data_IF_221717254974
#
_entry.id   IF_221717254974
#
_cell.length_a   1.000
_cell.length_b   1.000
_cell.length_c   1.000
_cell.angle_alpha   90.00
_cell.angle_beta   90.00
_cell.angle_gamma   90.00
#
_symmetry.space_group_name_H-M   'P 1'
#
loop_
_entity.id
_entity.type
_entity.pdbx_description
1 polymer ?
#
# COMPACT_ATOMS: atom_id res chain seq x y z
N UNK A 1 -8.90 3.19 -1.59
CA UNK A 1 -7.32 1.93 -2.13
C UNK A 1 -6.84 1.15 -1.36
N UNK A 2 -6.48 -0.14 -0.92
CA UNK A 2 -5.98 -0.74 -0.15
C UNK A 2 -4.17 -0.75 -0.20
N UNK A 3 -3.88 -0.62 0.60
CA UNK A 3 -2.23 -0.38 0.69
C UNK A 3 -1.99 -1.39 0.65
N UNK A 4 -0.13 -1.48 0.67
CA UNK A 4 0.93 -2.22 0.35
C UNK A 4 0.34 -3.95 1.75
N UNK A 5 0.21 -3.10 3.03
CA UNK A 5 0.36 -3.71 4.43
C UNK A 5 -1.55 -4.15 4.22
N UNK A 6 -2.23 -3.60 3.73
CA UNK A 6 -3.60 -4.39 3.77
C UNK A 6 -3.79 -5.17 2.65
N UNK A 7 -3.03 -5.45 1.64
CA UNK A 7 -2.96 -6.47 0.95
C UNK A 7 -2.38 -7.91 1.04
N UNK A 8 -1.52 -7.69 2.04
CA UNK A 8 -0.41 -8.48 2.60
C UNK A 8 -1.31 -9.09 3.62
N UNK A 9 -1.99 -8.30 4.49
CA UNK A 9 -2.45 -8.93 5.37
C UNK A 9 -3.80 -9.97 4.28
N UNK A 10 -4.21 -9.79 3.45
CA UNK A 10 -5.48 -9.97 3.06
C UNK A 10 -5.04 -11.82 2.36
N UNK A 11 -3.23 -11.42 1.97
CA UNK A 11 -2.91 -12.61 1.23
C UNK A 11 -2.76 -13.68 2.87
N UNK A 12 -2.16 -12.83 3.72
CA UNK A 12 -1.75 -13.83 4.66
C UNK A 12 -2.65 -14.76 5.79
N UNK A 13 -4.06 -13.55 5.73
CA UNK A 13 -5.33 -14.47 5.98
C UNK A 13 -5.59 -15.94 5.12
N UNK A 14 -5.44 -15.53 4.16
CA UNK A 14 -5.31 -16.67 2.69
C UNK A 14 -4.85 -17.50 2.81
N UNK A 15 -3.53 -17.66 2.91
CA UNK A 15 -2.29 -18.41 3.13
C UNK A 15 -2.81 -19.23 4.33
N UNK A 16 -2.83 -18.21 5.37
CA UNK A 16 -2.92 -19.17 6.84
C UNK A 16 -4.31 -20.54 6.73
N UNK A 17 -5.54 -19.79 5.77
CA UNK A 17 -6.29 -21.02 5.58
C UNK A 17 -6.06 -22.00 4.60
N UNK A 18 -5.54 -21.73 3.92
CA UNK A 18 -5.11 -22.90 2.59
C UNK A 18 -4.00 -23.45 3.67
N UNK A 19 -3.24 -23.55 4.60
CA UNK A 19 -2.47 -24.47 5.46
C UNK A 19 -3.06 -25.19 6.39
N UNK A 20 -3.66 -24.35 6.91
CA UNK A 20 -5.03 -25.11 8.10
C UNK A 20 -5.86 -26.34 7.22
N UNK A 21 -6.03 -26.26 6.12
CA UNK A 21 -7.23 -27.15 4.88
C UNK A 21 -6.35 -28.44 4.50
N UNK A 22 -7.34 -29.38 4.09
CA UNK A 22 -6.81 -30.18 3.36
C UNK A 22 -6.94 -29.59 1.70
N UNK A 23 -6.61 -29.66 0.75
CA UNK A 23 -6.74 -28.84 -0.49
C UNK A 23 -8.21 -29.87 -0.92
N UNK A 24 -8.52 -30.83 -0.85
CA UNK A 24 -9.25 -31.73 -1.36
C UNK A 24 -11.14 -31.15 -0.91
N UNK A 25 -10.65 -30.43 0.37
CA UNK A 25 -11.68 -29.83 1.33
C UNK A 25 -12.19 -28.43 0.37
N UNK A 26 -11.41 -27.82 0.00
CA UNK A 26 -11.39 -26.38 -0.49
C UNK A 26 -12.32 -26.24 -2.45
N UNK A 27 -12.68 -27.03 -2.39
CA UNK A 27 -13.25 -27.90 -3.61
C UNK A 27 -15.30 -26.49 -3.36
N UNK A 28 -15.15 -25.66 -4.43
CA UNK A 28 -16.06 -24.41 -4.62
C UNK A 28 -17.67 -25.14 -4.74
N UNK A 29 -18.27 -24.76 -3.92
CA UNK A 29 -19.54 -25.76 -3.46
C UNK A 29 -20.68 -24.65 -4.69
N UNK A 30 -20.18 -23.33 -3.85
CA UNK A 30 -21.10 -21.97 -4.09
C UNK A 30 -20.46 -20.42 -4.36
N UNK A 31 -21.20 -19.68 -5.24
CA UNK A 31 -20.37 -18.23 -4.94
C UNK A 31 -21.81 -17.91 -4.54
N UNK A 32 -21.65 -16.72 -3.57
CA UNK A 32 -22.72 -15.73 -3.27
C UNK A 32 -22.38 -14.14 -3.17
N UNK A 33 -23.16 -13.30 -3.48
CA UNK A 33 -22.85 -11.92 -2.98
C UNK A 33 -24.13 -11.50 -2.38
N UNK A 34 -23.65 -10.02 -1.81
CA UNK A 34 -25.42 -9.01 -1.60
C UNK A 34 -25.52 -8.26 -2.82
N UNK A 35 -26.59 -8.05 -2.94
CA UNK A 35 -27.11 -7.01 -4.03
C UNK A 35 -27.19 -5.31 -3.64
N UNK A 36 -26.36 -4.71 -4.30
CA UNK A 36 -26.39 -3.33 -4.12
C UNK A 36 -27.71 -2.73 -4.17
N UNK A 37 -27.88 -1.54 -4.03
CA UNK A 37 -29.22 -0.57 -4.02
C UNK A 37 -30.13 -0.82 -5.12
N UNK A 38 -28.94 -0.20 -6.44
CA UNK A 38 -30.23 -0.28 -7.89
C UNK A 38 -30.78 -2.04 -8.12
N UNK A 39 -29.63 -2.77 -7.60
CA UNK A 39 -29.89 -4.48 -8.01
C UNK A 39 -30.96 -4.92 -6.41
N UNK A 40 -31.03 -4.35 -5.52
CA UNK A 40 -32.12 -4.71 -4.40
C UNK A 40 -33.54 -3.85 -4.95
N UNK A 41 -33.84 -2.68 -5.42
CA UNK A 41 -34.67 -1.87 -6.47
C UNK A 41 -35.29 -2.98 -7.91
N UNK A 42 -34.02 -3.29 -8.34
CA UNK A 42 -34.18 -4.23 -9.62
C UNK A 42 -33.41 -5.69 -9.85
N UNK A 43 -33.92 -6.57 -9.10
CA UNK A 43 -33.31 -7.39 -9.06
C UNK A 43 -33.25 -8.34 -10.71
N UNK A 44 -32.00 -8.95 -10.57
CA UNK A 44 -31.09 -9.16 -12.15
C UNK A 44 -31.96 -10.49 -12.27
N UNK A 45 -32.75 -11.26 -11.94
CA UNK A 45 -33.31 -12.25 -11.78
C UNK A 45 -34.57 -12.72 -11.21
N UNK A 46 -35.82 -13.40 -11.52
CA UNK A 46 -37.12 -13.46 -10.79
C UNK A 46 -36.72 -14.62 -9.80
N UNK A 47 -35.60 -15.17 -8.69
CA UNK A 47 -36.08 -16.65 -8.28
C UNK A 47 -36.82 -16.53 -7.11
N UNK A 48 -37.73 -16.38 -7.19
CA UNK A 48 -38.72 -16.27 -6.13
C UNK A 48 -38.31 -17.55 -4.63
N UNK A 49 -37.40 -18.38 -5.02
CA UNK A 49 -37.07 -19.27 -3.94
C UNK A 49 -36.11 -19.79 -2.64
N UNK A 50 -35.99 -18.19 -2.51
CA UNK A 50 -35.33 -18.18 -0.69
C UNK A 50 -35.72 -17.24 -0.18
N UNK A 51 -36.78 -17.42 0.90
CA UNK A 51 -37.40 -17.00 1.13
C UNK A 51 -36.94 -15.65 2.39
N UNK A 52 -35.66 -16.15 2.88
CA UNK A 52 -34.76 -15.54 3.94
C UNK A 52 -33.64 -15.22 3.79
N UNK A 53 -33.13 -15.30 2.70
CA UNK A 53 -31.39 -15.29 2.55
C UNK A 53 -31.03 -13.92 1.76
N UNK A 54 -30.55 -13.41 2.91
CA UNK A 54 -30.40 -11.68 2.36
C UNK A 54 -28.63 -12.04 1.66
N UNK A 55 -28.01 -12.98 1.21
CA UNK A 55 -26.76 -12.97 0.42
C UNK A 55 -27.20 -14.10 -0.32
N UNK A 56 -27.02 -13.74 -1.59
CA UNK A 56 -27.70 -14.45 -3.05
C UNK A 56 -27.00 -15.04 -3.38
N UNK A 57 -27.12 -16.43 -4.04
CA UNK A 57 -26.80 -17.30 -4.59
C UNK A 57 -26.44 -16.87 -5.82
N UNK A 58 -24.83 -17.07 -6.10
CA UNK A 58 -25.20 -16.76 -7.68
C UNK A 58 -25.01 -17.33 -8.62
N UNK A 59 -25.41 -16.92 -9.52
CA UNK A 59 -25.06 -17.98 -11.14
C UNK A 59 -24.81 -17.31 -12.18
N UNK A 60 -24.68 -18.08 -13.37
CA UNK A 60 -24.44 -17.12 -14.87
C UNK A 60 -25.15 -15.82 -15.16
N UNK A 61 -26.11 -15.86 -14.57
CA UNK A 61 -27.08 -14.62 -14.82
C UNK A 61 -26.68 -13.64 -13.79
N UNK A 62 -25.45 -13.56 -12.97
CA UNK A 62 -25.32 -12.65 -12.12
C UNK A 62 -24.00 -12.08 -12.82
N UNK A 63 -23.63 -12.55 -14.68
CA UNK A 63 -22.62 -11.14 -15.59
C UNK A 63 -23.92 -10.41 -15.85
N UNK A 64 -24.89 -9.91 -15.57
CA UNK A 64 -25.13 -8.95 -15.62
C UNK A 64 -24.53 -7.74 -14.10
N UNK A 65 -25.16 -8.44 -12.75
CA UNK A 65 -24.30 -8.09 -12.20
C UNK A 65 -22.66 -7.33 -11.49
N UNK A 66 -22.26 -5.76 -11.98
CA UNK A 66 -20.92 -5.52 -12.16
C UNK A 66 -20.70 -4.60 -10.82
N UNK A 67 -19.35 -4.87 -10.81
CA UNK A 67 -18.73 -3.95 -9.39
C UNK A 67 -17.36 -3.19 -10.04
N UNK A 68 -17.25 -2.16 -9.69
CA UNK A 68 -15.74 -1.60 -9.89
C UNK A 68 -16.20 -0.03 -9.29
N UNK A 69 -15.21 0.63 -9.66
CA UNK A 69 -15.76 1.89 -9.79
C UNK A 69 -16.61 2.33 -10.44
N UNK A 70 -16.99 3.65 -10.75
CA UNK A 70 -18.17 4.49 -12.18
C UNK A 70 -17.47 4.22 -13.45
N UNK A 71 -16.30 4.51 -13.80
CA UNK A 71 -15.67 4.23 -14.94
C UNK A 71 -15.09 2.60 -15.45
N UNK A 72 -15.02 2.09 -14.40
CA UNK A 72 -14.35 0.31 -14.55
C UNK A 72 -14.82 -0.74 -13.77
N UNK A 73 -15.66 -1.43 -14.34
CA UNK A 73 -16.46 -2.45 -13.73
C UNK A 73 -16.53 -3.95 -14.58
N UNK A 74 -16.59 -4.65 -13.80
CA UNK A 74 -16.63 -6.25 -14.02
C UNK A 74 -18.03 -6.93 -13.37
N UNK A 75 -18.25 -8.34 -14.08
CA UNK A 75 -19.02 -8.37 -13.89
C UNK A 75 -18.33 -9.57 -12.74
N UNK A 76 -19.86 -10.15 -12.08
CA UNK A 76 -19.51 -10.74 -10.49
C UNK A 76 -19.26 -12.63 -10.87
N UNK A 77 -19.65 -12.68 -12.27
CA UNK A 77 -19.85 -13.88 -12.58
C UNK A 77 -18.88 -14.00 -13.94
N UNK A 78 -17.72 -15.41 -13.93
CA UNK A 78 -17.27 -15.16 -15.48
C UNK A 78 -17.92 -15.05 -16.46
N UNK A 79 -17.22 -14.96 -17.66
CA UNK A 79 -18.05 -15.27 -18.79
C UNK A 79 -17.90 -16.17 -19.69
N UNK A 80 -18.87 -16.78 -20.15
CA UNK A 80 -19.01 -18.12 -20.69
C UNK A 80 -17.91 -18.86 -21.18
N UNK A 81 -17.11 -17.91 -22.16
CA UNK A 81 -15.98 -18.19 -23.05
C UNK A 81 -14.81 -18.44 -22.26
N UNK A 82 -14.81 -17.93 -20.85
CA UNK A 82 -13.74 -18.29 -20.01
C UNK A 82 -13.88 -19.55 -18.80
N UNK A 83 -15.38 -19.17 -18.13
CA UNK A 83 -16.10 -20.65 -17.59
C UNK A 83 -17.32 -21.11 -17.97
N UNK A 84 -17.35 -22.09 -19.05
CA UNK A 84 -18.54 -22.27 -19.37
C UNK A 84 -19.65 -22.95 -18.64
N UNK A 85 -19.35 -22.82 -17.10
CA UNK A 85 -20.68 -23.53 -16.44
C UNK A 85 -21.81 -23.08 -16.19
N UNK A 86 -23.30 -23.44 -15.92
CA UNK A 86 -24.25 -22.45 -15.92
C UNK A 86 -25.07 -22.94 -14.33
N UNK A 87 -25.84 -22.51 -13.78
CA UNK A 87 -26.15 -22.33 -12.78
C UNK A 87 -25.38 -22.38 -11.65
N UNK A 88 -26.21 -22.87 -10.24
CA UNK A 88 -25.41 -22.42 -9.27
C UNK A 88 -24.41 -23.39 -8.29
N UNK A 89 -24.32 -24.55 -8.83
CA UNK A 89 -24.18 -25.55 -8.04
C UNK A 89 -22.32 -25.91 -8.43
N UNK A 90 -21.44 -25.61 -8.24
CA UNK A 90 -19.77 -25.53 -8.63
C UNK A 90 -19.42 -26.77 -8.31
N UNK A 91 -19.48 -28.04 -7.37
CA UNK A 91 -19.18 -28.89 -6.75
C UNK A 91 -17.92 -29.63 -8.08
N UNK A 92 -19.02 -29.36 -9.04
CA UNK A 92 -18.44 -31.09 -10.34
C UNK A 92 -17.75 -29.65 -11.27
N UNK A 93 -17.84 -28.26 -11.15
CA UNK A 93 -16.95 -27.50 -12.02
C UNK A 93 -15.94 -27.41 -12.32
N UNK A 94 -15.14 -28.51 -11.61
CA UNK A 94 -13.40 -28.24 -11.03
C UNK A 94 -12.52 -26.51 -10.48
N UNK A 95 -13.34 -25.73 -9.85
CA UNK A 95 -13.30 -24.92 -9.29
C UNK A 95 -12.95 -25.36 -7.30
N UNK A 96 -11.73 -25.19 -7.51
CA UNK A 96 -11.10 -25.18 -6.24
C UNK A 96 -9.81 -24.56 -5.54
N UNK A 97 -9.83 -23.87 -4.72
CA UNK A 97 -9.11 -23.46 -4.25
C UNK A 97 -7.52 -23.66 -3.58
N UNK A 98 -6.50 -23.84 -4.64
CA UNK A 98 -4.91 -24.08 -4.51
C UNK A 98 -3.91 -23.46 -4.20
N UNK A 99 -4.14 -21.95 -4.07
CA UNK A 99 -3.22 -21.22 -3.54
C UNK A 99 -3.92 -19.29 -3.81
N UNK A 100 -3.20 -18.74 -2.96
CA UNK A 100 -3.19 -17.26 -3.20
C UNK A 100 -1.49 -16.62 -3.59
N UNK A 101 -1.46 -15.54 -4.67
CA UNK A 101 -0.75 -15.09 -5.00
C UNK A 101 -0.86 -13.66 -4.31
N UNK A 102 0.24 -13.10 -3.71
CA UNK A 102 0.17 -11.75 -2.98
C UNK A 102 0.55 -11.01 -4.18
N UNK A 103 -0.05 -9.62 -4.96
CA UNK A 103 0.28 -8.68 -5.43
C UNK A 103 0.18 -7.27 -4.57
N UNK A 104 0.82 -6.63 -4.68
CA UNK A 104 0.80 -5.11 -3.99
C UNK A 104 -0.46 -4.31 -4.50
N UNK A 105 -1.72 -4.96 -5.12
CA UNK A 105 -2.28 -3.87 -6.00
C UNK A 105 -3.97 -4.87 -5.71
N UNK A 106 -3.64 -6.21 -5.57
CA UNK A 106 -4.70 -7.50 -5.74
C UNK A 106 -4.93 -8.48 -4.53
N UNK A 107 -5.68 -9.65 -4.62
CA UNK A 107 -5.47 -10.71 -4.33
C UNK A 107 -5.79 -11.74 -5.42
N UNK A 108 -4.73 -12.54 -5.74
CA UNK A 108 -4.92 -13.41 -7.03
C UNK A 108 -5.01 -14.87 -6.42
N UNK A 109 -6.28 -15.61 -6.56
CA UNK A 109 -6.61 -16.49 -6.50
C UNK A 109 -6.69 -17.73 -7.33
N UNK A 110 -5.48 -19.02 -7.06
CA UNK A 110 -5.79 -20.03 -7.85
C UNK A 110 -6.93 -20.97 -7.91
N UNK A 111 -7.84 -21.31 -8.64
CA UNK A 111 -9.26 -21.66 -8.41
C UNK A 111 -8.79 -23.24 -9.20
N UNK A 112 -7.81 -23.86 -9.55
CA UNK A 112 -6.94 -24.79 -10.66
C UNK A 112 -7.78 -24.46 -12.28
N UNK A 113 -8.60 -24.65 -12.23
CA UNK A 113 -9.48 -24.58 -13.45
C UNK A 113 -9.79 -22.92 -13.92
N UNK A 114 -9.27 -22.19 -12.92
CA UNK A 114 -9.61 -20.57 -13.03
C UNK A 114 -8.96 -19.70 -12.04
N UNK A 115 -8.50 -18.80 -12.75
CA UNK A 115 -7.67 -17.67 -11.96
C UNK A 115 -8.90 -16.23 -11.58
N UNK A 116 -8.68 -16.15 -10.64
CA UNK A 116 -9.66 -15.12 -9.85
C UNK A 116 -8.84 -14.10 -9.60
N UNK A 117 -8.78 -12.57 -9.33
CA UNK A 117 -7.86 -11.48 -9.55
C UNK A 117 -9.03 -10.67 -9.10
N UNK A 118 -9.01 -10.45 -7.30
CA UNK A 118 -9.76 -9.41 -6.57
C UNK A 118 -8.92 -8.56 -6.43
N UNK A 119 -9.44 -6.80 -6.62
CA UNK A 119 -8.93 -5.64 -6.54
C UNK A 119 -9.88 -5.19 -5.52
N UNK A 120 -9.31 -5.07 -4.18
CA UNK A 120 -10.33 -4.86 -3.10
C UNK A 120 -10.71 -3.11 -3.36
N UNK A 121 -9.76 -2.33 -3.69
CA UNK A 121 -10.71 -1.02 -4.30
C UNK A 121 -10.66 -0.14 -2.82
N UNK A 122 -11.94 -0.14 -2.49
CA UNK A 122 -12.30 0.60 -0.77
C UNK A 122 -12.84 -0.32 -0.16
N UNK A 123 -12.87 -0.14 1.60
CA UNK A 123 -13.62 -0.93 2.05
C UNK A 123 -13.80 -2.32 2.29
N UNK A 124 -12.80 -2.93 1.18
CA UNK A 124 -13.25 -4.54 0.74
C UNK A 124 -11.87 -5.59 1.67
N UNK A 125 -12.50 -6.36 2.33
CA UNK A 125 -11.15 -7.12 2.92
C UNK A 125 -11.64 -8.40 3.21
N UNK A 126 -10.74 -10.05 2.75
CA UNK A 126 -11.31 -11.33 3.12
C UNK A 126 -11.57 -11.42 4.63
N UNK A 127 -12.17 -12.24 4.94
CA UNK A 127 -12.62 -12.78 5.96
C UNK A 127 -12.68 -14.70 5.89
N UNK A 128 -12.43 -15.01 6.53
CA UNK A 128 -13.08 -16.67 6.63
C UNK A 128 -14.08 -16.30 7.97
N UNK A 129 -15.13 -17.60 7.09
CA UNK A 129 -16.63 -18.33 8.09
C UNK A 129 -16.30 -19.49 8.10
N UNK A 130 -17.28 -19.83 9.30
CA UNK A 130 -17.77 -21.49 9.07
C UNK A 130 -18.71 -21.28 9.08
N UNK A 131 -19.46 -22.32 8.19
CA UNK A 131 -20.76 -22.46 7.66
C UNK A 131 -21.64 -22.60 8.87
N UNK A 132 -21.53 -22.40 9.73
CA UNK A 132 -22.54 -21.96 10.87
C UNK A 132 -22.60 -20.81 11.54
N UNK A 133 -21.48 -19.89 11.28
CA UNK A 133 -21.45 -18.25 11.17
C UNK A 133 -22.18 -17.97 10.51
N UNK A 134 -22.04 -18.07 8.87
CA UNK A 134 -22.10 -17.69 7.55
C UNK A 134 -24.11 -18.61 8.12
N UNK A 135 -24.44 -19.74 7.87
CA UNK A 135 -25.95 -19.69 8.19
C UNK A 135 -26.72 -18.90 9.74
N UNK A 136 -26.35 -18.97 10.40
CA UNK A 136 -26.95 -18.08 11.40
C UNK A 136 -27.00 -16.01 11.36
N UNK A 137 -25.56 -15.85 10.65
CA UNK A 137 -25.50 -14.48 11.59
C UNK A 137 -25.36 -13.96 9.58
N UNK A 138 -24.64 -14.60 8.79
CA UNK A 138 -23.86 -13.85 7.91
C UNK A 138 -25.46 -13.84 6.60
N UNK A 139 -25.80 -14.82 6.41
CA UNK A 139 -26.82 -15.30 5.47
C UNK A 139 -28.32 -14.97 5.76
N UNK A 140 -28.40 -15.04 7.13
CA UNK A 140 -29.67 -14.66 7.76
C UNK A 140 -29.79 -13.49 8.39
N UNK A 141 -29.01 -12.42 8.56
CA UNK A 141 -29.60 -10.94 8.66
C UNK A 141 -29.34 -10.10 7.36
N UNK A 142 -30.01 -9.13 6.91
CA UNK A 142 -30.04 -8.40 5.93
C UNK A 142 -28.69 -7.78 6.40
N UNK A 143 -27.94 -7.01 5.18
CA UNK A 143 -27.21 -5.85 5.46
C UNK A 143 -27.85 -4.67 5.81
N UNK A 144 -28.88 -4.44 5.30
CA UNK A 144 -30.48 -3.17 5.12
C UNK A 144 -31.85 -3.71 5.50
N UNK A 145 -32.44 -3.15 6.01
CA UNK A 145 -34.07 -2.90 6.45
C UNK A 145 -33.99 -1.29 6.31
N UNK A 146 -35.30 -0.58 5.40
CA UNK A 146 -35.44 0.55 5.32
C UNK A 146 -34.31 1.45 5.42
N UNK A 147 -33.79 2.18 6.11
CA UNK A 147 -32.60 2.97 6.57
C UNK A 147 -31.70 2.02 7.43
N UNK A 148 -32.04 1.32 8.16
CA UNK A 148 -31.13 1.00 9.36
C UNK A 148 -30.30 -0.67 8.67
N UNK A 149 -29.13 -0.47 8.58
CA UNK A 149 -28.37 -1.54 8.42
C UNK A 149 -28.36 -2.49 9.74
N UNK A 150 -28.63 -3.69 9.25
CA UNK A 150 -28.63 -4.78 10.46
C UNK A 150 -27.34 -5.48 10.50
N UNK A 151 -26.73 -5.72 9.12
CA UNK A 151 -25.28 -6.50 9.30
C UNK A 151 -24.47 -5.46 8.98
N UNK A 152 -23.27 -4.80 9.96
CA UNK A 152 -22.15 -3.81 9.67
C UNK A 152 -21.42 -4.09 8.50
N UNK A 153 -21.33 -5.31 7.73
CA UNK A 153 -20.53 -5.40 6.21
C UNK A 153 -21.90 -6.04 5.57
N UNK A 154 -21.53 -5.82 4.36
CA UNK A 154 -21.67 -6.30 3.13
C UNK A 154 -21.22 -7.57 1.96
N UNK A 155 -21.59 -8.32 1.77
CA UNK A 155 -20.37 -9.38 0.86
C UNK A 155 -20.90 -9.19 -0.34
N UNK A 156 -18.98 -8.78 -0.66
CA UNK A 156 -19.41 -8.62 -2.40
C UNK A 156 -18.76 -9.45 -2.86
N UNK A 157 -18.04 -10.84 -2.70
CA UNK A 157 -18.27 -12.09 -3.16
C UNK A 157 -17.76 -13.06 -2.39
N UNK A 158 -18.43 -13.98 -2.04
CA UNK A 158 -18.09 -15.01 -1.19
C UNK A 158 -17.91 -16.68 -1.92
N UNK A 159 -16.97 -17.24 -1.32
CA UNK A 159 -17.01 -18.58 -2.11
C UNK A 159 -16.54 -19.87 -0.79
N UNK A 160 -18.12 -20.30 -1.01
CA UNK A 160 -18.51 -21.42 -0.30
C UNK A 160 -17.44 -22.60 -0.29
N UNK A 161 -16.80 -23.36 0.32
CA UNK A 161 -16.27 -24.85 0.16
C UNK A 161 -17.31 -25.82 0.78
N UNK A 162 -18.32 -25.43 1.70
CA UNK A 162 -18.94 -26.51 2.42
C UNK A 162 -18.99 -26.19 3.75
N UNK A 163 -17.74 -26.33 4.58
CA UNK A 163 -17.65 -26.49 6.43
C UNK A 163 -17.36 -24.71 6.21
N UNK A 164 -16.37 -24.01 5.16
CA UNK A 164 -15.79 -22.64 5.34
C UNK A 164 -16.04 -21.83 4.08
N UNK A 165 -16.32 -20.70 4.47
CA UNK A 165 -16.66 -19.70 3.04
C UNK A 165 -15.52 -18.66 3.09
N UNK A 166 -14.83 -18.21 2.12
CA UNK A 166 -14.18 -17.19 1.96
C UNK A 166 -14.99 -16.21 1.60
N UNK A 167 -15.23 -15.04 2.36
CA UNK A 167 -15.80 -14.02 1.64
C UNK A 167 -14.79 -12.60 2.11
N UNK A 168 -15.19 -12.05 0.53
CA UNK A 168 -14.65 -10.63 0.23
C UNK A 168 -15.88 -9.95 0.95
N UNK A 169 -15.64 -8.97 2.43
CA UNK A 169 -16.40 -8.55 3.29
C UNK A 169 -16.11 -7.00 1.96
N UNK A 170 -17.37 -6.19 2.56
CA UNK A 170 -17.30 -4.39 1.85
C UNK A 170 -18.28 -3.53 2.81
N UNK A 171 -17.74 -2.56 2.73
CA UNK A 171 -18.68 -1.13 3.00
C UNK A 171 -19.72 -0.81 2.22
N UNK A 172 -19.30 -0.67 0.66
CA UNK A 172 -19.54 0.55 -0.25
C UNK A 172 -19.54 -0.54 -1.53
N UNK A 173 -19.37 -1.83 -1.71
CA UNK A 173 -19.59 -2.47 -2.90
C UNK A 173 -18.19 -2.16 -4.01
N UNK A 174 -17.43 -1.31 -3.59
CA UNK A 174 -16.27 -0.87 -4.58
C UNK A 174 -15.16 -1.57 -4.52
N UNK A 175 -15.18 -2.75 -5.18
CA UNK A 175 -13.96 -3.37 -5.13
C UNK A 175 -14.42 -4.52 -6.77
N UNK A 176 -12.89 -4.96 -7.46
CA UNK A 176 -13.42 -5.62 -9.25
C UNK A 176 -12.93 -7.11 -8.83
N UNK A 177 -13.66 -7.57 -9.70
CA UNK A 177 -13.07 -8.81 -9.90
C UNK A 177 -12.56 -9.29 -11.28
N UNK A 178 -11.61 -10.03 -11.74
CA UNK A 178 -11.53 -10.61 -12.75
C UNK A 178 -10.94 -12.00 -12.98
N UNK A 179 -11.51 -12.59 -14.12
CA UNK A 179 -11.31 -14.09 -14.39
C UNK A 179 -10.62 -14.34 -15.48
N UNK A 180 -9.46 -15.00 -15.47
CA UNK A 180 -9.17 -15.99 -16.71
C UNK A 180 -8.70 -17.17 -16.36
N UNK A 181 -8.37 -18.14 -17.68
CA UNK A 181 -8.16 -19.47 -17.58
C UNK A 181 -6.68 -19.56 -17.30
N UNK A 182 -5.96 -18.39 -17.71
CA UNK A 182 -4.44 -18.89 -16.90
C UNK A 182 -4.02 -17.56 -15.83
N UNK A 183 -2.50 -17.33 -15.33
CA UNK A 183 -2.35 -16.00 -14.93
C UNK A 183 -2.05 -15.17 -15.69
N UNK A 184 -1.39 -15.12 -16.59
CA UNK A 184 -0.80 -14.20 -17.69
C UNK A 184 -2.04 -13.78 -18.45
N UNK A 185 -3.58 -14.01 -18.02
CA UNK A 185 -4.24 -13.49 -18.72
C UNK A 185 -5.35 -12.57 -18.19
N UNK A 186 -4.85 -12.78 -16.84
CA UNK A 186 -5.70 -11.62 -15.69
C UNK A 186 -4.76 -10.17 -16.10
N UNK A 187 -5.56 -8.87 -15.46
CA UNK A 187 -4.70 -7.91 -15.75
C UNK A 187 -3.63 -7.95 -15.61
N UNK A 188 -2.70 -6.55 -15.49
CA UNK A 188 -1.63 -5.94 -15.74
C UNK A 188 -1.72 -6.27 -14.21
N UNK A 189 -0.34 -7.51 -13.48
CA UNK A 189 0.61 -7.02 -12.28
C UNK A 189 1.79 -6.39 -11.85
N UNK A 190 1.56 -5.92 -10.53
CA UNK A 190 2.51 -5.02 -9.99
C UNK A 190 3.32 -5.88 -9.82
N UNK A 191 5.04 -5.94 -9.63
CA UNK A 191 6.15 -6.28 -9.40
C UNK A 191 6.24 -6.15 -7.91
N UNK A 192 5.90 -7.49 -7.08
CA UNK A 192 6.45 -6.89 -5.65
C UNK A 192 8.08 -7.36 -5.21
N UNK A 193 8.45 -6.27 -4.76
CA UNK A 193 9.92 -5.89 -4.86
C UNK A 193 10.41 -6.86 -3.34
N UNK A 194 9.63 -7.85 -2.38
CA UNK A 194 9.77 -9.07 -1.42
C UNK A 194 10.07 -10.33 -2.80
N UNK A 195 9.62 -10.54 -3.55
CA UNK A 195 9.87 -11.85 -4.63
C UNK A 195 10.62 -11.98 -5.96
N UNK A 196 10.72 -10.20 -5.82
CA UNK A 196 11.75 -9.75 -7.25
C UNK A 196 12.00 -8.89 -7.19
N UNK A 197 12.96 -8.52 -6.28
CA UNK A 197 13.54 -7.00 -6.21
C UNK A 197 13.91 -6.48 -7.25
N UNK A 198 15.03 -7.02 -8.24
CA UNK A 198 15.70 -6.97 -9.29
C UNK A 198 15.00 -6.71 -10.64
N UNK A 199 13.76 -7.01 -10.67
CA UNK A 199 12.63 -7.40 -11.70
C UNK A 199 11.71 -5.77 -10.89
N UNK A 200 11.63 -5.26 -10.45
CA UNK A 200 11.00 -4.04 -9.64
C UNK A 200 11.91 -3.00 -9.49
N UNK A 201 13.25 -2.98 -9.04
CA UNK A 201 14.08 -2.01 -9.83
C UNK A 201 14.40 -1.62 -11.00
N UNK A 202 14.85 -2.91 -12.28
CA UNK A 202 14.52 -2.26 -13.15
C UNK A 202 13.20 -1.72 -13.55
N UNK A 203 11.77 -2.09 -13.70
CA UNK A 203 10.70 -1.40 -13.65
C UNK A 203 11.02 0.09 -13.35
N UNK A 204 11.18 0.40 -12.03
CA UNK A 204 11.23 1.94 -11.13
C UNK A 204 12.14 2.73 -12.42
N UNK A 205 13.46 1.78 -13.05
CA UNK A 205 14.69 2.91 -13.33
C UNK A 205 14.17 3.45 -14.63
N UNK A 206 13.23 2.30 -15.32
CA UNK A 206 12.57 2.61 -16.74
C UNK A 206 11.60 3.61 -16.08
N UNK A 207 10.76 3.96 -15.38
CA UNK A 207 9.69 4.71 -14.79
C UNK A 207 10.41 6.10 -14.47
N UNK A 208 11.73 6.07 -13.90
CA UNK A 208 12.16 7.54 -13.70
C UNK A 208 12.24 7.91 -15.02
N UNK A 209 13.07 7.00 -15.95
CA UNK A 209 13.57 7.65 -17.23
C UNK A 209 12.20 8.26 -18.44
N UNK A 210 10.81 7.48 -17.96
CA UNK A 210 9.67 7.91 -18.71
C UNK A 210 9.29 9.19 -18.12
N UNK A 211 9.93 9.52 -16.95
CA UNK A 211 9.19 11.03 -16.45
C UNK A 211 9.98 11.75 -16.20
N UNK A 212 11.17 12.03 -16.62
CA UNK A 212 12.18 12.44 -16.87
C UNK A 212 11.86 13.93 -18.03
N UNK A 213 11.24 13.43 -19.04
CA UNK A 213 10.72 14.10 -20.14
C UNK A 213 9.63 15.02 -19.77
N UNK A 214 8.60 14.85 -18.66
CA UNK A 214 7.31 15.25 -17.86
C UNK A 214 7.38 16.60 -17.22
N UNK A 215 7.14 17.70 -18.00
CA UNK A 215 7.03 19.27 -17.15
C UNK A 215 6.11 19.03 -16.32
N UNK A 216 5.68 18.03 -15.34
CA UNK A 216 4.54 18.41 -14.70
C UNK A 216 4.40 18.82 -13.55
N UNK A 217 3.69 20.28 -13.66
CA UNK A 217 3.79 20.89 -12.05
C UNK A 217 3.29 20.12 -10.94
N UNK A 218 2.84 19.18 -11.49
CA UNK A 218 2.76 18.32 -10.16
C UNK A 218 3.77 17.76 -8.87
N UNK A 219 3.10 17.81 -7.54
CA UNK A 219 4.13 17.50 -6.68
C UNK A 219 4.72 16.10 -6.56
N UNK A 220 5.95 15.76 -6.45
CA UNK A 220 6.51 14.42 -5.82
C UNK A 220 5.40 13.42 -5.68
N UNK A 221 4.94 13.38 -4.27
CA UNK A 221 4.01 12.87 -3.89
C UNK A 221 3.29 11.96 -4.81
N UNK A 222 2.35 12.95 -5.41
CA UNK A 222 1.61 12.25 -6.13
C UNK A 222 1.54 11.82 -7.21
N UNK A 223 2.91 11.61 -8.26
CA UNK A 223 3.26 11.35 -9.08
C UNK A 223 3.90 9.85 -8.44
N UNK A 224 4.41 9.47 -7.39
CA UNK A 224 4.79 8.64 -6.67
C UNK A 224 3.39 7.75 -6.65
N UNK A 225 2.42 8.11 -6.10
CA UNK A 225 1.30 7.44 -5.55
C UNK A 225 0.50 7.00 -6.76
N UNK A 226 0.30 8.13 -8.20
CA UNK A 226 -0.03 7.59 -8.78
C UNK A 226 0.74 6.99 -10.14
N UNK A 227 1.65 5.77 -10.01
CA UNK A 227 2.92 4.86 -10.44
C UNK A 227 2.45 3.95 -10.26
N UNK A 228 1.33 3.41 -10.02
CA UNK A 228 0.58 2.06 -9.00
C UNK A 228 1.78 0.77 -9.79
N UNK A 229 1.80 0.85 -11.01
CA UNK A 229 2.99 -0.42 -11.61
C UNK A 229 3.82 -0.37 -10.83
N UNK A 230 4.77 0.79 -10.18
CA UNK A 230 6.31 0.63 -9.47
C UNK A 230 6.00 0.95 -7.89
N UNK A 231 5.27 1.33 -8.00
CA UNK A 231 5.35 2.24 -6.36
C UNK A 231 3.37 1.23 -5.90
N UNK A 232 3.60 -0.09 -6.05
CA UNK A 232 2.63 -0.94 -5.80
C UNK A 232 1.83 -0.71 -4.48
N UNK A 233 0.96 -0.46 -4.15
CA UNK A 233 0.29 -0.47 -2.63
C UNK A 233 0.25 1.12 -2.25
N UNK A 234 1.55 2.00 -2.57
CA UNK A 234 1.54 2.98 -2.36
C UNK A 234 0.19 3.99 -2.51
N UNK A 235 -0.38 4.05 -1.40
CA UNK A 235 -1.63 5.31 -0.99
C UNK A 235 -1.35 6.58 -0.75
N UNK A 236 -2.46 6.71 0.53
CA UNK A 236 -2.40 8.29 0.83
C UNK A 236 -1.49 7.87 2.23
N UNK A 237 -1.44 7.16 3.04
CA UNK A 237 -0.80 6.77 4.35
C UNK A 237 0.65 6.35 3.92
N UNK A 238 0.66 5.82 2.86
CA UNK A 238 1.80 5.01 2.59
C UNK A 238 2.91 5.75 2.27
N UNK A 239 2.15 6.54 0.96
CA UNK A 239 2.85 7.50 0.83
C UNK A 239 3.63 8.59 1.62
N UNK A 240 2.49 9.26 2.60
CA UNK A 240 2.57 10.30 3.93
C UNK A 240 4.08 9.15 5.08
N UNK A 241 3.99 8.06 5.62
CA UNK A 241 5.24 7.55 5.40
C UNK A 241 6.60 7.23 4.94
N UNK A 242 6.63 7.22 3.82
CA UNK A 242 7.78 6.97 2.72
C UNK A 242 8.43 8.42 2.57
N UNK A 243 7.67 9.55 2.60
CA UNK A 243 8.21 10.99 2.96
C UNK A 243 9.06 11.13 3.68
N UNK A 244 8.83 10.70 5.19
CA UNK A 244 9.02 11.15 6.39
C UNK A 244 10.40 10.15 6.44
N UNK A 245 10.17 8.55 6.22
CA UNK A 245 11.00 7.60 6.07
C UNK A 245 12.32 8.02 5.16
N UNK A 246 12.47 8.59 4.29
CA UNK A 246 13.26 8.97 3.03
C UNK A 246 13.97 10.53 3.40
N UNK A 247 13.04 11.27 4.30
CA UNK A 247 13.34 12.76 4.69
C UNK A 247 12.68 13.68 4.22
N UNK A 248 12.45 13.58 2.72
CA UNK A 248 12.48 14.42 1.54
C UNK A 248 10.83 15.03 1.64
N UNK A 249 10.89 16.48 1.43
CA UNK A 249 9.84 17.44 1.60
C UNK A 249 8.66 16.21 0.12
N UNK A 250 7.81 15.99 0.82
CA UNK A 250 6.31 15.90 0.02
C UNK A 250 6.28 16.57 -1.15
N UNK A 251 6.15 17.96 -1.44
CA UNK A 251 6.48 19.23 -1.55
C UNK A 251 6.97 19.17 -2.90
N UNK A 252 8.61 18.66 -2.50
CA UNK A 252 9.22 18.69 -3.74
C UNK A 252 8.89 18.64 -5.16
N UNK A 253 9.77 19.20 -6.45
CA UNK A 253 9.13 18.61 -8.00
C UNK A 253 9.69 17.32 -8.15
N UNK A 254 9.39 17.33 -9.27
CA UNK A 254 10.17 15.71 -9.84
C UNK A 254 11.50 16.05 -9.82
N UNK A 255 12.09 16.96 -10.66
CA UNK A 255 13.40 17.02 -10.44
C UNK A 255 14.39 17.00 -9.43
N UNK A 256 13.89 17.80 -8.04
CA UNK A 256 14.90 18.01 -7.24
C UNK A 256 14.97 16.88 -6.44
N UNK A 257 14.06 15.43 -6.53
CA UNK A 257 13.77 14.25 -5.87
C UNK A 257 14.63 13.46 -7.16
N UNK A 258 14.13 13.29 -8.35
CA UNK A 258 14.71 12.24 -9.12
C UNK A 258 16.45 13.00 -9.90
N UNK A 259 16.20 13.66 -9.83
CA UNK A 259 17.96 14.33 -10.67
C UNK A 259 18.86 14.09 -9.51
N UNK A 260 18.23 13.91 -7.79
CA UNK A 260 18.88 13.92 -7.05
C UNK A 260 19.53 12.18 -6.89
N UNK A 261 20.79 12.13 -6.91
CA UNK A 261 21.20 10.55 -6.62
C UNK A 261 20.60 10.38 -5.42
N UNK A 262 20.92 10.82 -3.86
CA UNK A 262 21.01 10.63 -2.68
C UNK A 262 18.83 10.58 -2.41
N UNK A 263 18.60 11.52 -2.78
CA UNK A 263 17.03 11.80 -2.57
C UNK A 263 16.11 10.15 -3.19
N UNK A 264 16.86 9.90 -4.32
CA UNK A 264 15.92 8.85 -4.96
C UNK A 264 16.62 7.49 -4.14
N UNK A 265 17.68 7.57 -3.98
CA UNK A 265 18.15 6.15 -2.77
C UNK A 265 17.70 5.85 -1.57
N UNK A 266 17.28 7.13 -1.03
CA UNK A 266 16.28 7.39 0.40
C UNK A 266 15.01 6.45 0.16
N UNK A 267 14.66 7.82 -1.00
CA UNK A 267 13.39 6.82 -1.76
C UNK A 267 12.58 5.45 -1.81
N UNK A 268 13.71 4.96 -2.49
CA UNK A 268 14.19 3.44 -2.74
C UNK A 268 13.93 2.52 -1.37
N UNK A 269 15.45 2.98 -0.87
CA UNK A 269 15.32 2.39 0.67
C UNK A 269 13.56 2.67 1.67
N UNK A 270 13.11 3.75 1.25
CA UNK A 270 11.90 3.97 2.39
C UNK A 270 10.60 3.24 2.15
N UNK A 271 10.66 2.70 0.68
CA UNK A 271 9.79 1.34 0.08
C UNK A 271 10.42 0.09 0.77
N UNK A 272 11.48 0.33 0.00
CA UNK A 272 11.62 -1.59 0.15
C UNK A 272 11.99 -1.60 1.84
N UNK A 273 12.20 -0.78 3.03
CA UNK A 273 12.02 -0.97 4.37
C UNK A 273 11.06 -0.96 4.76
N UNK A 274 9.49 0.01 3.99
CA UNK A 274 8.38 -0.19 4.39
C UNK A 274 7.38 -1.72 3.37
N UNK A 275 7.77 -2.03 2.95
CA UNK A 275 7.73 -3.67 2.07
C UNK A 275 8.35 -4.41 3.13
N UNK A 276 9.39 -4.58 3.21
CA UNK A 276 10.07 -5.54 4.22
C UNK A 276 10.06 -5.38 5.54
N UNK A 277 9.10 -4.93 5.59
CA UNK A 277 8.90 -4.79 7.21
C UNK A 277 7.40 -5.35 7.50
N UNK A 278 7.03 -5.18 6.50
CA UNK A 278 5.46 -5.25 6.45
C UNK A 278 5.13 -7.35 6.88
N UNK A 279 5.76 -8.06 6.64
CA UNK A 279 5.22 -9.32 6.74
C UNK A 279 5.67 -9.53 8.15
N UNK A 280 6.39 -9.12 9.50
CA UNK A 280 6.78 -9.33 10.51
C UNK A 280 5.75 -8.31 11.71
N UNK A 281 5.37 -7.23 10.69
CA UNK A 281 3.97 -6.08 11.27
C UNK A 281 2.39 -6.82 11.32
N UNK A 282 2.64 -7.63 10.28
CA UNK A 282 1.17 -8.41 9.81
C UNK A 282 0.86 -9.41 10.68
N UNK A 283 2.32 -10.25 10.60
CA UNK A 283 2.13 -11.59 11.62
C UNK A 283 1.98 -10.83 13.11
N UNK A 284 2.23 -9.94 13.35
CA UNK A 284 2.38 -9.42 15.35
C UNK A 284 0.74 -8.88 15.29
N UNK A 285 0.14 -8.13 14.25
CA UNK A 285 -1.01 -7.96 13.90
C UNK A 285 -1.81 -8.45 14.42
N UNK A 286 -1.68 -10.10 13.59
CA UNK A 286 -3.08 -10.50 13.42
C UNK A 286 -2.95 -12.35 14.19
N UNK A 287 -1.61 -12.40 14.62
CA UNK A 287 -1.65 -13.91 15.07
C UNK A 287 -2.45 -14.20 15.81
N UNK A 288 -3.02 -13.49 17.31
CA UNK A 288 -3.46 -13.02 18.56
C UNK A 288 -4.92 -12.91 17.97
N UNK A 289 -5.37 -13.05 16.88
CA UNK A 289 -7.00 -12.42 16.64
C UNK A 289 -7.80 -13.23 15.68
N UNK A 290 -7.35 -14.25 15.37
CA UNK A 290 -8.12 -15.52 15.21
C UNK A 290 -8.72 -15.72 16.46
N UNK A 291 -10.51 -15.79 16.64
CA UNK A 291 -11.48 -16.57 17.58
C UNK A 291 -11.73 -17.87 17.07
N UNK A 292 -11.26 -18.60 16.22
CA UNK A 292 -11.14 -20.22 16.11
C UNK A 292 -10.01 -20.18 14.83
N UNK A 293 -10.26 -21.06 14.25
CA UNK A 293 -8.62 -21.62 13.46
C UNK A 293 -8.72 -20.54 12.48
N UNK A 294 -9.58 -19.76 11.84
CA UNK A 294 -9.36 -19.13 10.56
C UNK A 294 -10.19 -17.98 10.68
N UNK A 295 -11.36 -17.19 11.53
CA UNK A 295 -12.14 -16.38 11.59
C UNK A 295 -11.66 -15.05 12.06
N UNK A 296 -11.33 -14.18 11.24
CA UNK A 296 -10.61 -12.95 12.38
C UNK A 296 -11.98 -12.41 13.30
N UNK A 297 -11.60 -12.04 14.31
CA UNK A 297 -12.43 -10.74 15.20
C UNK A 297 -11.56 -10.07 16.16
N UNK A 298 -10.85 -8.83 15.38
CA UNK A 298 -9.97 -7.68 16.02
C UNK A 298 -10.88 -6.74 16.73
N UNK A 299 -10.91 -6.29 17.85
CA UNK A 299 -11.60 -5.45 18.70
C UNK A 299 -11.09 -4.01 18.03
N UNK A 300 -11.55 -3.01 18.26
CA UNK A 300 -11.86 -1.93 17.86
C UNK A 300 -10.03 -1.15 18.56
N UNK A 301 -10.16 -1.54 20.09
CA UNK A 301 -8.39 -1.63 20.40
C UNK A 301 -7.87 -2.25 19.51
N UNK A 302 -7.40 -3.19 19.55
CA UNK A 302 -6.56 -4.30 18.67
C UNK A 302 -6.38 -3.76 17.35
N UNK A 303 -7.24 -2.95 16.94
CA UNK A 303 -7.32 -2.65 14.91
C UNK A 303 -6.30 -1.24 15.75
N UNK A 304 -6.72 -0.63 16.61
CA UNK A 304 -6.04 0.82 17.12
C UNK A 304 -4.28 0.46 17.19
N UNK A 305 -4.10 -0.42 17.59
CA UNK A 305 -2.57 -0.93 17.89
C UNK A 305 -1.63 -0.72 16.05
N UNK A 306 -2.81 -0.98 14.95
CA UNK A 306 -1.94 -0.62 13.77
C UNK A 306 -1.12 0.93 13.69
N UNK A 307 -1.73 1.51 14.47
CA UNK A 307 -1.30 2.99 14.54
C UNK A 307 0.29 3.05 15.55
N UNK A 308 0.61 2.47 15.73
CA UNK A 308 1.88 1.93 16.57
C UNK A 308 3.24 1.81 15.66
N UNK A 309 2.45 1.52 13.86
CA UNK A 309 3.73 0.78 13.23
C UNK A 309 3.83 2.49 12.07
N UNK A 310 2.88 2.94 12.47
CA UNK A 310 2.68 4.50 11.44
C UNK A 310 3.48 5.18 12.16
N UNK A 311 4.40 6.42 11.39
CA UNK A 311 5.35 7.10 11.84
C UNK A 311 4.76 8.32 11.86
N UNK A 312 3.85 8.58 10.97
CA UNK A 312 3.16 10.00 10.82
C UNK A 312 1.69 10.34 10.15
N UNK A 313 1.65 9.55 10.31
CA UNK A 313 -0.12 9.48 9.35
C UNK A 313 -0.85 8.97 10.41
N UNK A 314 -2.27 10.18 10.50
CA UNK A 314 -3.05 9.97 11.81
C UNK A 314 -2.65 10.19 13.35
N UNK A 315 -1.56 11.21 13.64
CA UNK A 315 -0.75 10.75 14.79
C UNK A 315 -1.27 12.48 15.23
N UNK A 316 -1.33 13.10 16.27
CA UNK A 316 -1.33 14.09 16.80
C UNK A 316 0.69 14.21 17.18
N UNK A 317 0.88 13.28 17.40
CA UNK A 317 2.76 13.63 18.09
C UNK A 317 3.36 12.94 17.08
N UNK A 318 4.79 12.43 16.46
CA UNK A 318 5.40 12.48 16.08
C UNK A 318 6.57 12.05 17.32
N UNK A 319 7.28 10.81 17.58
CA UNK A 319 8.41 10.33 17.80
C UNK A 319 9.35 10.11 16.95
N UNK A 320 10.55 11.17 16.72
CA UNK A 320 11.96 11.07 16.34
C UNK A 320 13.51 11.41 16.85
N UNK A 321 14.24 10.60 16.38
CA UNK A 321 15.55 11.02 16.96
C UNK A 321 16.00 12.53 17.01
N UNK A 322 16.84 12.72 17.74
CA UNK A 322 17.34 13.76 18.48
C UNK A 322 18.55 14.74 17.42
N UNK A 323 18.40 13.75 16.25
CA UNK A 323 19.31 14.44 15.42
C UNK A 323 18.51 15.10 13.98
N UNK A 324 17.29 14.53 13.74
CA UNK A 324 16.25 14.28 12.83
C UNK A 324 15.48 15.80 13.40
N UNK A 325 15.48 15.70 15.34
CA UNK A 325 14.58 17.27 15.58
C UNK A 325 15.72 18.50 15.52
N UNK A 326 17.00 18.30 15.84
CA UNK A 326 18.00 19.36 15.09
C UNK A 326 17.75 19.67 14.00
N UNK A 327 18.07 18.96 12.43
CA UNK A 327 17.75 19.17 11.52
C UNK A 327 16.24 19.67 10.90
N UNK A 328 15.26 19.28 11.63
CA UNK A 328 14.01 20.05 11.25
C UNK A 328 13.92 21.48 11.94
N UNK A 329 14.60 21.54 13.36
CA UNK A 329 14.70 23.00 13.44
C UNK A 329 15.63 23.94 12.70
N UNK A 330 16.75 23.57 11.91
CA UNK A 330 17.47 24.04 11.02
C UNK A 330 16.82 24.21 9.62
N UNK A 331 15.60 22.95 9.62
CA UNK A 331 14.76 23.51 7.92
C UNK A 331 14.18 24.82 8.26
N UNK A 332 13.50 24.47 9.66
CA UNK A 332 12.93 25.82 10.25
C UNK A 332 13.23 27.05 9.92
N UNK A 333 14.65 27.42 10.61
CA UNK A 333 15.44 28.82 10.46
C UNK A 333 15.55 29.32 9.25
N UNK A 334 16.11 28.07 8.32
CA UNK A 334 16.54 28.11 6.82
C UNK A 334 15.15 28.59 6.37
N UNK A 335 13.57 28.56 6.38
CA UNK A 335 12.21 28.90 5.79
C UNK A 335 12.24 29.89 6.42
N UNK A 336 12.16 30.43 7.47
CA UNK A 336 11.74 31.52 7.85
C UNK A 336 12.47 32.62 7.93
N UNK A 337 13.94 32.09 8.00
CA UNK A 337 14.90 33.41 6.91
C UNK A 337 14.49 33.56 5.48
N UNK A 338 14.04 33.15 4.79
CA UNK A 338 14.17 32.88 3.50
C UNK A 338 12.62 33.50 2.87
N UNK A 339 11.39 33.35 4.17
CA UNK A 339 10.36 34.13 3.98
C UNK A 339 10.76 36.05 4.12
N UNK A 340 11.57 36.10 5.20
CA UNK A 340 12.04 37.57 5.39
C UNK A 340 12.65 37.90 4.44
N UNK A 341 13.64 37.26 3.81
CA UNK A 341 14.31 38.47 2.76
C UNK A 341 13.75 38.84 1.45
N UNK A 342 12.61 37.32 1.18
CA UNK A 342 11.76 37.98 -0.53
C UNK A 342 10.77 39.15 -0.12
N UNK A 343 10.32 39.33 1.21
CA UNK A 343 9.51 40.86 1.11
C UNK A 343 8.09 41.16 0.14
N UNK A 344 7.90 39.42 -0.56
CA UNK A 344 6.78 39.65 -2.07
C UNK A 344 5.92 38.37 -1.22
N UNK A 345 6.44 37.71 -0.75
CA UNK A 345 5.80 36.20 -0.37
C UNK A 345 5.63 34.97 -1.50
N UNK A 346 6.31 35.46 -2.68
CA UNK A 346 6.76 34.63 -3.68
C UNK A 346 7.95 33.89 -3.80
N UNK A 347 8.54 32.96 -3.41
CA UNK A 347 9.62 32.19 -3.59
C UNK A 347 9.62 31.34 -4.40
N UNK A 348 10.53 31.26 -5.32
CA UNK A 348 11.28 30.24 -5.99
C UNK A 348 11.88 29.07 -5.28
N UNK A 349 11.99 28.47 -5.26
CA UNK A 349 13.00 27.23 -5.20
C UNK A 349 14.37 26.74 -5.95
N UNK A 350 15.74 27.43 -4.80
CA UNK A 350 16.05 27.04 -5.95
C UNK A 350 17.52 26.30 -5.31
N UNK A 351 18.57 25.46 -5.85
CA UNK A 351 19.09 24.31 -5.29
C UNK A 351 19.50 24.44 -3.87
N UNK A 352 20.33 25.93 -4.47
CA UNK A 352 21.70 26.13 -3.68
C UNK A 352 21.08 26.84 -2.08
N UNK A 353 19.95 26.87 -2.08
CA UNK A 353 18.96 27.92 -1.06
C UNK A 353 18.45 26.93 -0.32
N UNK A 354 18.45 25.64 -0.45
CA UNK A 354 17.37 24.28 -0.05
C UNK A 354 17.63 24.07 1.12
N UNK A 355 17.40 23.88 2.58
CA UNK A 355 17.25 23.37 3.43
C UNK A 355 17.91 21.96 3.72
N UNK A 356 18.87 21.53 4.64
CA UNK A 356 18.90 19.90 4.63
C UNK A 356 18.07 19.41 4.78
N UNK A 357 17.67 17.81 4.27
CA UNK A 357 16.62 16.90 4.57
C UNK A 357 16.72 16.19 5.59
N UNK A 358 15.53 16.25 6.36
CA UNK A 358 15.38 15.73 7.59
C UNK A 358 15.30 14.45 7.90
N UNK A 359 16.53 13.47 7.29
CA UNK A 359 16.86 12.13 7.16
C UNK A 359 17.32 11.86 8.39
N UNK A 360 16.76 10.10 9.27
CA UNK A 360 17.17 9.61 9.69
C UNK A 360 17.54 7.74 9.35
N UNK A 361 18.88 7.92 9.01
CA UNK A 361 18.81 6.41 8.24
C UNK A 361 18.15 5.14 8.99
N UNK A 362 18.13 5.20 10.77
CA UNK A 362 17.92 4.23 11.38
C UNK A 362 15.77 3.90 10.50
N UNK A 363 15.22 4.84 9.98
CA UNK A 363 13.84 4.64 9.55
C UNK A 363 14.01 4.07 8.18
N UNK A 364 15.17 3.62 7.25
CA UNK A 364 15.28 3.28 5.99
C UNK A 364 16.10 1.77 6.48
N UNK A 365 16.38 1.28 7.40
CA UNK A 365 17.44 0.53 7.62
C UNK A 365 17.53 -1.21 7.03
N UNK A 366 16.18 -1.51 6.68
CA UNK A 366 15.76 -2.67 5.89
C UNK A 366 16.48 -2.43 4.25
N UNK A 367 15.56 -1.40 3.96
CA UNK A 367 16.30 -0.66 2.48
C UNK A 367 17.29 -0.73 2.13
N UNK A 368 17.93 0.25 3.21
CA UNK A 368 19.59 0.73 3.41
C UNK A 368 20.36 -0.81 2.76
N UNK A 369 20.18 -2.17 3.71
CA UNK A 369 20.63 -3.58 3.60
C UNK A 369 20.52 -3.65 2.68
N UNK A 370 19.41 -3.90 2.06
CA UNK A 370 18.74 -4.32 0.22
C UNK A 370 19.67 -3.52 -1.00
N UNK A 371 19.76 -1.90 -0.56
CA UNK A 371 21.10 -1.64 -1.65
C UNK A 371 21.83 -1.52 -1.36
N UNK A 372 22.62 -2.05 -0.10
CA UNK A 372 24.23 -2.14 0.24
C UNK A 372 24.97 -1.09 -0.54
N UNK A 373 26.71 -1.06 -0.13
CA UNK A 373 27.32 -0.60 -0.34
C UNK A 373 26.89 0.95 -1.66
N UNK A 374 26.20 0.39 -2.22
CA UNK A 374 26.51 1.37 -3.74
C UNK A 374 25.55 2.13 -3.48
N UNK A 375 24.01 1.74 -2.59
CA UNK A 375 22.80 3.18 -1.97
C UNK A 375 23.31 3.09 -0.72
N UNK A 376 24.11 2.96 0.13
CA UNK A 376 24.79 3.75 1.18
C UNK A 376 25.78 5.25 0.63
N UNK A 377 26.59 4.69 -0.41
CA UNK A 377 27.61 5.46 -1.31
C UNK A 377 26.58 6.83 -1.92
N UNK A 378 25.25 6.56 -2.30
CA UNK A 378 24.40 7.67 -3.48
C UNK A 378 23.64 8.43 -2.00
N UNK A 379 23.60 7.82 -0.91
CA UNK A 379 22.64 8.52 -0.06
C UNK A 379 23.33 9.45 0.19
N UNK A 380 25.31 9.10 1.11
CA UNK A 380 25.92 9.90 1.79
C UNK A 380 27.22 10.76 0.82
N UNK A 381 27.32 10.36 0.04
CA UNK A 381 28.41 10.54 -0.68
C UNK A 381 29.61 9.43 -0.58
N UNK A 382 30.80 9.03 -1.01
CA UNK A 382 31.71 8.21 -0.82
C UNK A 382 32.36 8.40 0.22
N UNK A 383 33.23 9.73 0.96
CA UNK A 383 33.20 9.79 1.83
C UNK A 383 32.98 10.06 3.10
N UNK A 384 32.01 9.99 3.23
CA UNK A 384 31.08 9.91 4.42
C UNK A 384 30.34 8.72 4.58
N UNK A 385 30.21 7.58 3.72
CA UNK A 385 29.74 6.24 3.73
C UNK A 385 30.67 5.79 4.34
N UNK A 386 32.84 5.76 3.50
CA UNK A 386 33.42 5.16 4.50
C UNK A 386 33.57 5.41 5.90
N UNK A 387 33.59 6.82 6.30
CA UNK A 387 33.01 7.15 7.46
C UNK A 387 32.09 6.27 8.82
N UNK A 388 30.89 6.18 7.57
CA UNK A 388 29.71 5.55 8.66
C UNK A 388 29.86 4.25 8.34
N UNK A 389 29.98 3.36 7.52
CA UNK A 389 29.95 1.99 7.52
C UNK A 389 30.05 0.81 8.11
N UNK A 390 31.31 1.23 8.91
CA UNK A 390 31.96 0.34 10.25
C UNK A 390 31.39 0.41 11.09
N UNK A 391 30.22 1.67 11.35
CA UNK A 391 29.49 1.99 12.62
C UNK A 391 28.48 1.32 12.28
N UNK A 392 28.22 -0.16 11.34
CA UNK A 392 26.92 -0.85 11.44
C UNK A 392 27.44 -2.14 11.19
N UNK A 393 26.26 -3.08 11.00
CA UNK A 393 26.75 -4.79 10.76
C UNK A 393 26.68 -4.70 9.13
N UNK A 394 28.24 -5.36 8.60
CA UNK A 394 28.67 -5.22 7.15
C UNK A 394 27.60 -4.83 6.24
N UNK A 395 27.44 -4.00 5.67
CA UNK A 395 26.32 -3.62 4.50
C UNK A 395 27.11 -4.20 3.41
N UNK A 396 26.71 -5.08 3.19
CA UNK A 396 27.19 -5.70 1.70
C UNK A 396 26.91 -5.42 0.82
N UNK A 397 28.03 -5.83 -0.94
CA UNK A 397 27.42 -5.00 -2.40
C UNK A 397 26.37 -5.82 -3.05
N UNK A 398 24.65 -5.40 -2.95
CA UNK A 398 23.91 -6.01 -4.01
C UNK A 398 23.68 -5.54 -4.70
N UNK A 399 23.16 -6.09 -6.09
CA UNK A 399 23.25 -6.12 -7.38
C UNK A 399 21.78 -4.46 -7.67
N UNK A 400 21.33 -4.64 -6.66
CA UNK A 400 20.02 -4.08 -6.71
C UNK A 400 20.55 -2.38 -6.36
N UNK A 401 21.25 -2.52 -5.28
CA UNK A 401 22.26 -0.95 -5.24
C UNK A 401 23.36 -0.51 -6.40
N UNK A 402 23.67 -1.82 -7.00
CA UNK A 402 24.89 -1.53 -8.70
C UNK A 402 23.89 -0.68 -9.64
N UNK A 403 22.72 -1.17 -9.86
CA UNK A 403 21.95 -1.12 -10.92
C UNK A 403 21.43 0.19 -10.46
N UNK A 404 20.78 0.79 -9.50
CA UNK A 404 21.17 2.29 -9.20
C UNK A 404 21.88 3.49 -8.95
N UNK A 405 23.22 2.70 -8.46
CA UNK A 405 24.62 3.40 -8.91
C UNK A 405 25.00 3.42 -10.29
N UNK A 406 24.83 2.53 -10.96
CA UNK A 406 25.38 2.41 -12.13
C UNK A 406 24.42 3.31 -13.62
N UNK A 407 23.26 3.41 -12.38
CA UNK A 407 22.06 4.12 -13.25
C UNK A 407 22.34 5.75 -13.21
N UNK A 408 22.60 6.40 -12.20
CA UNK A 408 23.28 7.90 -12.26
C UNK A 408 24.51 8.01 -12.54
N UNK A 409 25.54 7.11 -12.36
CA UNK A 409 26.81 6.98 -13.38
C UNK A 409 26.58 7.23 -14.61
N UNK A 410 25.59 6.41 -15.25
CA UNK A 410 25.66 6.94 -16.90
C UNK A 410 24.97 8.31 -17.09
N UNK A 411 24.23 8.70 -16.04
CA UNK A 411 23.31 10.09 -16.24
C UNK A 411 24.86 10.98 -16.01
N UNK A 412 25.45 10.87 -15.20
CA UNK A 412 27.89 11.81 -14.90
C UNK A 412 26.37 12.71 -13.59
N UNK A 413 25.55 12.10 -12.56
CA UNK A 413 25.44 12.52 -11.72
C UNK A 413 25.65 12.20 -10.09
N UNK A 414 26.72 11.08 -10.31
CA UNK A 414 27.52 10.69 -8.85
C UNK A 414 27.76 12.03 -8.09
N UNK A 415 28.50 13.13 -8.59
CA UNK A 415 28.99 14.04 -7.88
C UNK A 415 27.53 15.47 -7.44
N UNK A 416 26.26 14.70 -7.57
CA UNK A 416 25.61 15.90 -7.08
C UNK A 416 25.07 15.86 -5.77
N UNK A 417 24.77 17.13 -5.52
CA UNK A 417 24.90 17.39 -3.54
C UNK A 417 23.87 16.41 -2.74
N UNK A 418 24.28 15.82 -1.49
CA UNK A 418 23.40 14.95 -0.90
C UNK A 418 22.03 15.72 -0.37
N UNK A 419 22.42 16.74 0.12
CA UNK A 419 21.02 17.75 0.41
C UNK A 419 20.94 17.45 2.14
N UNK A 420 22.27 16.42 2.38
CA UNK A 420 22.52 15.92 3.86
C UNK A 420 23.49 17.30 4.48
N UNK A 421 22.96 17.33 6.12
CA UNK A 421 23.96 17.86 6.49
C UNK A 421 24.84 16.94 7.55
N UNK A 422 25.51 15.98 6.47
CA UNK A 422 26.49 15.10 6.82
C UNK A 422 27.34 15.23 8.10
N UNK A 423 27.70 16.67 8.53
CA UNK A 423 28.24 16.54 10.24
C UNK A 423 27.08 15.95 11.05
N UNK A 424 25.85 15.89 11.08
CA UNK A 424 24.84 15.65 11.86
C UNK A 424 25.01 14.03 12.10
N UNK A 425 25.86 13.15 10.99
CA UNK A 425 25.89 11.95 11.15
C UNK A 425 27.26 11.15 11.39
N UNK A 426 27.16 10.90 12.87
CA UNK A 426 28.33 10.22 13.76
C UNK A 426 28.15 8.68 13.64
N UNK A 427 27.00 8.58 13.26
CA UNK A 427 26.50 6.79 13.73
C UNK A 427 25.42 6.93 12.50
N UNK A 428 25.64 5.69 11.53
CA UNK A 428 24.81 4.85 10.58
C UNK A 428 23.52 4.95 11.12
N UNK A 429 23.13 4.18 12.02
CA UNK A 429 22.05 3.19 12.66
C UNK A 429 22.10 3.60 14.30
N UNK A 430 20.75 4.58 14.59
CA UNK A 430 21.18 4.57 16.34
C UNK A 430 20.42 3.27 16.76
N UNK A 431 20.41 3.60 18.10
CA UNK A 431 19.58 2.56 18.80
C UNK A 431 17.67 2.69 19.05
N UNK A 432 17.42 2.15 19.56
CA UNK A 432 15.60 1.91 19.42
C UNK A 432 15.60 3.37 20.89
N UNK A 433 16.15 3.54 21.65
CA UNK A 433 15.94 4.38 22.96
C UNK A 433 16.18 5.81 21.87
N UNK A 434 17.30 5.84 20.99
CA UNK A 434 17.85 7.08 19.98
C UNK A 434 17.02 7.60 19.56
N UNK A 435 16.16 6.55 18.57
CA UNK A 435 15.49 7.06 17.34
C UNK A 435 14.15 7.39 17.98
N UNK A 436 13.71 7.79 18.87
CA UNK A 436 12.12 8.10 19.99
C UNK A 436 12.36 9.28 20.78
N UNK A 437 13.91 9.96 20.37
CA UNK A 437 14.57 10.64 21.74
C UNK A 437 13.81 12.20 21.24
N UNK A 438 12.93 12.24 20.59
CA UNK A 438 12.71 13.85 20.13
C UNK A 438 11.13 13.66 19.56
N UNK A 439 10.30 14.76 20.58
CA UNK A 439 8.90 14.68 19.62
C UNK A 439 8.76 16.12 19.11
N UNK A 440 7.68 15.96 18.12
CA UNK A 440 7.10 17.05 17.26
C UNK A 440 5.79 16.99 16.79
N UNK A 441 5.32 18.01 16.30
CA UNK A 441 3.83 17.76 15.58
C UNK A 441 3.60 17.79 14.48
N UNK A 442 3.16 17.01 13.73
CA UNK A 442 2.98 16.46 12.36
C UNK A 442 1.99 18.10 11.61
N UNK A 443 2.34 18.26 10.44
CA UNK A 443 1.33 18.92 9.53
C UNK A 443 0.79 17.98 9.11
N UNK A 444 -0.71 19.02 8.54
CA UNK A 444 -1.39 17.50 7.37
C UNK A 444 -1.76 18.78 6.84
N UNK A 445 -1.04 18.46 5.12
CA UNK A 445 -1.86 19.17 4.13
C UNK A 445 -3.05 19.10 3.12
N UNK A 446 -3.42 19.79 2.73
CA UNK A 446 -4.82 19.34 1.97
C UNK A 446 -4.56 20.10 0.57
N UNK A 447 -4.42 19.10 -0.38
CA UNK A 447 -5.02 18.73 -1.54
C UNK A 447 -5.69 18.01 -1.99
N UNK A 448 -5.29 16.94 -3.20
CA UNK A 448 -6.49 16.51 -3.54
C UNK A 448 -6.66 15.48 -2.59
N UNK A 449 -5.85 14.88 -1.89
CA UNK A 449 -5.56 14.12 -0.52
C UNK A 449 -4.81 14.82 0.77
N UNK A 450 -5.51 13.96 1.80
CA UNK A 450 -4.64 14.55 2.89
C UNK A 450 -2.93 14.18 2.87
N UNK A 451 -1.85 14.81 2.99
CA UNK A 451 -0.60 14.21 3.14
C UNK A 451 -0.03 14.63 4.38
N UNK A 452 0.93 14.11 5.43
CA UNK A 452 0.77 13.78 6.50
C UNK A 452 2.55 13.99 6.77
N UNK A 453 3.12 14.91 6.98
CA UNK A 453 4.18 15.06 7.03
C UNK A 453 4.92 16.30 8.75
N UNK A 454 6.20 15.92 9.23
CA UNK A 454 6.85 16.70 9.64
C UNK A 454 7.59 18.12 9.36
N UNK A 455 7.56 18.03 7.95
CA UNK A 455 8.40 18.88 6.96
C UNK A 455 7.41 20.05 6.73
N UNK A 456 7.87 21.33 7.25
CA UNK A 456 6.87 22.59 6.96
C UNK A 456 6.61 22.94 5.36
N UNK A 457 5.83 23.30 5.08
CA UNK A 457 5.56 23.48 4.23
C UNK A 457 6.34 24.98 3.43
N UNK A 458 6.83 24.95 2.36
CA UNK A 458 8.00 25.74 2.14
C UNK A 458 7.80 26.03 0.40
N UNK A 459 7.39 27.67 0.12
CA UNK A 459 7.38 27.58 -1.52
C UNK A 459 6.57 26.78 -2.17
N UNK A 460 5.98 27.48 -3.38
CA UNK A 460 4.96 26.16 -4.58
C UNK A 460 5.86 26.46 -5.65
N UNK A 461 6.00 25.92 -6.57
CA UNK A 461 5.69 25.59 -8.06
C UNK A 461 4.23 25.62 -8.98
N UNK A 462 3.40 25.40 -7.46
CA UNK A 462 1.93 25.48 -7.91
C UNK A 462 0.83 25.47 -6.37
N UNK A 463 0.17 26.53 -6.34
CA UNK A 463 -0.58 26.56 -5.61
C UNK A 463 -1.41 25.90 -4.18
N UNK A 464 -1.36 26.54 -3.13
CA UNK A 464 -1.52 25.18 -1.87
C UNK A 464 -1.96 26.41 -1.24
N UNK A 465 -3.30 26.64 -1.14
CA UNK A 465 -3.70 27.41 0.13
C UNK A 465 -4.05 26.58 1.60
N UNK A 466 -3.20 27.14 2.21
CA UNK A 466 -3.55 26.85 3.56
C UNK A 466 -4.33 27.39 3.89
N UNK A 467 -5.64 26.25 4.25
CA UNK A 467 -7.14 26.45 5.00
C UNK A 467 -6.48 25.95 6.69
N UNK A 468 -5.92 26.95 7.61
CA UNK A 468 -6.31 26.84 9.29
C UNK A 468 -7.36 26.41 9.08
N UNK A 469 -7.88 24.94 9.81
CA UNK A 469 -8.90 24.89 10.91
C UNK A 469 -8.84 25.74 12.33
N UNK A 470 -9.22 26.17 13.13
CA UNK A 470 -9.68 26.75 14.23
C UNK A 470 -9.82 25.75 14.83
#
# INVERSE_FOLDING_TARGET
MPEFRELYAAHYIISHFLKAKNPNELIVQHIWADWDMPEWDNPPYSDTSTPFNHVHLLDDRARAMHRGNLYDRNPLWPRSRIFPHRGPYLRESGLMLKDVIFNPRHVILDMGSLWIQVQLLQHTFPQIYTKQVWSKSIRALPWRIGTVNERLVKIGIAFDFGEDILAFVTNDFVFKVSYARTLNLLPERQIDPLSDLLQWMRRALRWMDSIEDSTSGESVWNVVRTASDVWGGCGVYTSSELWIMAGINPFSSIEEVFENPSRVARLFAAYLTFTGSTPKIIHELLRSRFVDENTLAATPHQRHRYSRYLKVYGKDWVSISRRMGELLEEYWDTVEALKHEDGKGEYVREDHILPSDIFGPSLVDIGLKLLGTPGGRLIFGDPKWEELAPTAEPVGDTQAGRMLYEYFARKGQLNQPTHLNLNKYSQLFLSAKESISYRTQPWVYHDKKKIWTICPFFGLNSTYVKKFGK
#
